data_IF_066439861563
#
_entry.id   IF_066439861563
#
_cell.length_a   1.000
_cell.length_b   1.000
_cell.length_c   1.000
_cell.angle_alpha   90.00
_cell.angle_beta   90.00
_cell.angle_gamma   90.00
#
_symmetry.space_group_name_H-M   'P 1'
#
loop_
_entity.id
_entity.type
_entity.pdbx_description
1 polymer ?
#
# COMPACT_ATOMS: atom_id res chain seq x y z
N UNK A 1 -5.50 14.25 -0.75
CA UNK A 1 -4.78 13.57 -1.85
C UNK A 1 -3.95 14.68 -1.48
N UNK A 2 -2.01 14.19 -1.35
CA UNK A 2 -1.29 15.36 -0.87
C UNK A 2 -0.56 15.79 -2.37
N UNK A 3 -0.76 14.83 -3.54
CA UNK A 3 -0.33 14.90 -4.67
C UNK A 3 -1.59 15.11 -6.25
N UNK A 4 -1.40 15.09 -7.29
CA UNK A 4 -2.37 14.59 -8.36
C UNK A 4 -2.39 13.50 -8.36
N UNK A 5 -3.49 12.79 -8.72
CA UNK A 5 -3.38 11.09 -9.11
C UNK A 5 -2.46 10.61 -10.91
N UNK A 6 -2.15 9.69 -10.68
CA UNK A 6 -1.27 9.28 -12.08
C UNK A 6 -2.38 9.13 -13.51
N UNK A 7 -3.31 8.02 -12.80
CA UNK A 7 -4.56 7.46 -13.72
C UNK A 7 -5.95 8.86 -13.59
N UNK A 8 -5.44 10.17 -13.17
CA UNK A 8 -6.09 10.97 -13.41
C UNK A 8 -5.82 11.81 -14.75
N UNK A 9 -6.63 12.06 -15.75
CA UNK A 9 -6.21 12.66 -17.02
C UNK A 9 -6.03 14.11 -17.01
N UNK A 10 -6.55 15.14 -15.54
CA UNK A 10 -6.07 16.32 -15.72
C UNK A 10 -5.10 16.41 -14.48
N UNK A 11 -5.14 16.21 -13.25
CA UNK A 11 -4.07 16.53 -12.61
C UNK A 11 -2.39 16.12 -12.66
N UNK A 12 -2.04 16.55 -12.15
CA UNK A 12 -0.55 15.81 -12.28
C UNK A 12 0.49 15.63 -10.52
N UNK A 13 0.58 14.15 -10.96
CA UNK A 13 1.08 13.61 -9.97
C UNK A 13 2.03 14.38 -9.16
N UNK A 14 2.74 15.38 -9.75
CA UNK A 14 4.11 15.64 -9.43
C UNK A 14 4.05 16.94 -8.29
N UNK A 15 2.42 17.81 -8.93
CA UNK A 15 1.98 19.22 -8.18
C UNK A 15 1.36 18.56 -6.86
N UNK A 16 1.66 18.89 -5.76
CA UNK A 16 1.33 19.42 -3.99
C UNK A 16 0.08 20.00 -4.40
N UNK A 17 -1.29 19.68 -4.32
CA UNK A 17 -2.71 19.85 -4.36
C UNK A 17 -2.96 20.26 -2.82
N UNK A 18 -2.36 20.03 -2.06
CA UNK A 18 -2.73 20.99 -0.56
C UNK A 18 -1.89 21.75 0.04
N UNK A 19 -2.10 22.57 0.30
CA UNK A 19 -1.07 23.24 1.14
C UNK A 19 -0.63 22.85 2.24
N UNK A 20 1.05 22.77 2.98
CA UNK A 20 1.11 22.55 3.70
C UNK A 20 0.46 23.29 5.39
N UNK A 21 -0.25 24.15 5.53
CA UNK A 21 -1.08 24.17 6.23
C UNK A 21 -2.37 23.77 6.32
N UNK A 22 -2.77 23.60 5.14
CA UNK A 22 -4.54 22.51 4.87
C UNK A 22 -4.05 21.24 5.24
N UNK A 23 -3.03 20.32 5.04
CA UNK A 23 -2.38 19.15 5.29
C UNK A 23 -2.56 19.32 6.69
N UNK A 24 -1.87 20.09 7.17
CA UNK A 24 -1.79 20.27 8.93
C UNK A 24 -2.79 20.36 9.83
N UNK A 25 -3.57 20.91 9.31
CA UNK A 25 -5.14 20.73 9.49
C UNK A 25 -5.57 20.09 9.53
N UNK A 26 -5.72 19.16 8.36
CA UNK A 26 -6.83 17.79 8.22
C UNK A 26 -6.30 16.98 9.10
N UNK A 27 -5.07 16.45 9.62
CA UNK A 27 -4.26 15.61 9.96
C UNK A 27 -4.67 16.23 11.43
N UNK A 28 -4.40 17.31 12.16
CA UNK A 28 -4.66 17.50 13.32
C UNK A 28 -6.38 17.50 14.10
N UNK A 29 -7.17 17.29 13.07
CA UNK A 29 -8.77 17.58 13.10
C UNK A 29 -8.89 15.72 13.45
N UNK A 30 -8.31 15.48 12.53
CA UNK A 30 -8.86 13.53 12.32
C UNK A 30 -7.93 13.10 13.63
N UNK A 31 -6.41 12.97 13.87
CA UNK A 31 -6.58 12.85 15.36
C UNK A 31 -6.79 13.60 16.53
N UNK A 32 -7.21 14.12 16.86
CA UNK A 32 -8.25 14.84 18.03
C UNK A 32 -9.47 13.80 17.89
N UNK A 33 -9.97 13.47 16.85
CA UNK A 33 -11.12 12.74 16.15
C UNK A 33 -11.05 11.28 16.76
N UNK A 34 -9.66 10.59 17.01
CA UNK A 34 -9.16 9.56 16.97
C UNK A 34 -9.31 8.75 15.64
N UNK A 35 -8.79 9.51 14.59
CA UNK A 35 -8.74 8.75 13.47
C UNK A 35 -7.36 8.63 12.74
N UNK A 36 -7.12 7.72 11.93
CA UNK A 36 -5.75 7.72 10.81
C UNK A 36 -5.88 8.35 10.11
N UNK A 37 -4.48 9.05 9.42
CA UNK A 37 -5.09 10.05 8.10
C UNK A 37 -3.72 8.97 6.91
N UNK A 38 -4.55 8.61 5.85
CA UNK A 38 -3.58 8.59 4.80
C UNK A 38 -3.85 9.02 3.87
N UNK A 39 -2.35 9.62 3.06
CA UNK A 39 -2.52 9.90 1.95
C UNK A 39 -1.66 9.64 0.71
N UNK A 40 -2.48 9.60 -0.25
CA UNK A 40 -2.35 9.37 -1.78
C UNK A 40 -0.86 10.31 -2.13
N UNK A 41 0.04 9.86 -2.25
CA UNK A 41 1.08 10.61 -2.91
C UNK A 41 2.12 10.25 -3.65
N UNK A 42 2.23 10.60 -4.94
CA UNK A 42 3.26 10.56 -5.73
C UNK A 42 4.67 10.83 -5.60
N UNK A 43 4.56 12.42 -5.80
CA UNK A 43 5.77 13.18 -6.07
C UNK A 43 6.75 13.20 -4.77
N UNK A 44 7.30 13.69 -4.88
CA UNK A 44 8.63 14.14 -4.07
C UNK A 44 8.36 15.08 -2.99
N UNK A 45 7.69 16.47 -3.87
CA UNK A 45 7.23 17.12 -2.72
C UNK A 45 6.03 17.12 -2.20
N UNK A 46 5.15 16.35 -2.48
CA UNK A 46 3.76 16.14 -1.84
C UNK A 46 3.87 15.02 -0.75
N UNK A 47 4.87 14.26 -1.06
CA UNK A 47 5.44 12.77 -0.37
C UNK A 47 5.90 13.52 1.27
N UNK A 48 6.94 14.62 1.42
CA UNK A 48 7.71 15.43 2.18
C UNK A 48 6.73 16.17 2.61
N UNK A 49 5.50 17.04 2.16
CA UNK A 49 4.68 17.85 2.93
C UNK A 49 3.84 16.86 3.62
N UNK A 50 2.96 15.54 3.71
CA UNK A 50 1.99 14.86 3.84
C UNK A 50 3.08 14.00 5.13
N UNK A 51 4.39 13.66 4.76
CA UNK A 51 4.90 13.25 6.23
C UNK A 51 5.39 14.42 7.25
N UNK A 52 5.45 15.52 6.91
CA UNK A 52 5.40 16.96 7.64
C UNK A 52 4.63 17.38 8.29
N UNK A 53 3.38 17.23 7.54
CA UNK A 53 1.84 17.51 8.17
C UNK A 53 1.54 16.02 9.04
N UNK A 54 2.13 15.15 9.14
CA UNK A 54 1.97 13.89 10.09
C UNK A 54 0.84 12.96 9.96
N UNK A 55 0.72 12.94 8.70
CA UNK A 55 0.19 11.43 8.07
C UNK A 55 0.80 10.16 8.61
N UNK A 56 -0.27 9.30 9.08
CA UNK A 56 0.02 7.68 9.45
C UNK A 56 0.74 7.00 8.49
N UNK A 57 -0.35 7.52 6.74
CA UNK A 57 0.35 6.49 5.91
C UNK A 57 0.45 7.49 4.36
N UNK A 58 1.27 6.85 3.48
CA UNK A 58 1.47 7.49 2.62
C UNK A 58 1.08 6.28 1.70
N UNK A 59 0.45 6.26 0.77
CA UNK A 59 0.05 5.52 -0.67
C UNK A 59 0.24 5.81 -1.61
N UNK A 60 1.18 4.45 -2.36
CA UNK A 60 1.98 4.62 -3.60
C UNK A 60 3.27 5.34 -2.82
N UNK A 61 3.43 6.29 -3.17
CA UNK A 61 4.73 6.56 -2.56
C UNK A 61 6.17 6.44 -3.58
N UNK A 62 5.33 6.79 -4.74
CA UNK A 62 6.22 6.29 -6.47
C UNK A 62 7.21 7.04 -6.71
N UNK A 63 7.21 8.08 -6.30
CA UNK A 63 8.95 8.96 -6.67
C UNK A 63 9.21 9.49 -4.84
N UNK A 64 9.41 8.29 -3.95
CA UNK A 64 9.94 8.55 -2.81
C UNK A 64 11.34 8.57 -2.88
N UNK A 65 12.37 9.50 -2.68
CA UNK A 65 13.60 10.24 -2.60
C UNK A 65 13.90 9.36 -0.88
N UNK A 66 15.49 9.48 -1.14
CA UNK A 66 16.27 9.37 0.51
C UNK A 66 15.63 9.76 1.24
N UNK A 67 15.79 11.54 1.00
CA UNK A 67 15.13 11.99 2.57
C UNK A 67 14.11 11.77 2.98
N UNK A 68 12.63 11.60 2.11
CA UNK A 68 11.19 11.34 2.47
C UNK A 68 11.53 10.00 3.06
N UNK A 69 11.97 9.20 2.25
CA UNK A 69 12.27 7.35 3.55
C UNK A 69 13.11 7.68 4.89
N UNK A 70 14.21 8.52 4.79
CA UNK A 70 14.41 8.86 6.31
C UNK A 70 13.08 9.26 6.89
N UNK A 71 12.69 10.58 6.22
CA UNK A 71 11.53 11.33 7.43
C UNK A 71 10.97 10.29 7.49
N UNK A 72 10.41 9.58 7.09
CA UNK A 72 9.58 8.27 7.20
C UNK A 72 9.54 7.53 8.55
N UNK A 73 11.00 6.99 8.49
CA UNK A 73 11.60 6.17 9.18
C UNK A 73 11.76 6.88 10.49
N UNK A 74 12.02 7.85 10.54
CA UNK A 74 12.19 8.65 11.71
C UNK A 74 10.87 8.73 12.23
N UNK A 75 9.22 8.89 11.75
CA UNK A 75 8.58 9.74 12.20
C UNK A 75 7.44 8.71 12.56
N UNK A 76 7.81 7.61 11.53
CA UNK A 76 7.24 6.16 12.13
C UNK A 76 5.86 6.08 11.00
N UNK A 77 5.71 7.15 9.88
CA UNK A 77 5.10 7.07 9.09
C UNK A 77 5.37 5.89 8.14
N UNK A 78 3.99 4.98 7.88
CA UNK A 78 4.06 3.80 6.72
C UNK A 78 4.20 4.13 5.78
N UNK A 79 4.71 3.23 4.86
CA UNK A 79 4.38 2.80 3.21
C UNK A 79 3.61 2.13 2.68
N UNK A 80 2.14 2.17 1.94
CA UNK A 80 1.60 1.43 1.31
C UNK A 80 1.44 1.21 0.00
N UNK A 81 2.30 0.69 -0.62
CA UNK A 81 3.11 0.54 -1.60
C UNK A 81 2.39 0.41 -3.05
N UNK A 82 1.59 -0.36 -3.13
CA UNK A 82 0.48 -0.52 -4.06
C UNK A 82 1.45 -1.50 -5.55
N UNK A 83 2.77 -2.02 -5.31
CA UNK A 83 3.12 -1.80 -6.54
C UNK A 83 2.22 -2.65 -7.91
N UNK A 84 1.30 -3.55 -7.32
CA UNK A 84 1.07 -4.43 -8.61
C UNK A 84 -0.29 -3.59 -9.48
N UNK A 85 -0.41 -2.37 -8.65
CA UNK A 85 -1.85 -1.81 -9.22
C UNK A 85 -1.30 -0.91 -10.70
N UNK A 86 0.02 -0.30 -10.51
CA UNK A 86 0.08 0.04 -11.90
C UNK A 86 0.75 -0.17 -12.99
N UNK A 87 1.33 -2.63 -12.53
CA UNK A 87 1.31 -3.12 -13.99
C UNK A 87 0.07 -3.49 -14.08
N UNK A 88 -0.99 -3.60 -13.46
CA UNK A 88 -1.81 -4.10 -13.63
C UNK A 88 -2.51 -2.84 -14.80
N UNK A 89 -2.40 -1.68 -14.72
CA UNK A 89 -3.50 -0.30 -15.33
C UNK A 89 -2.66 -0.44 -16.50
N UNK A 90 -1.47 -0.42 -16.47
CA UNK A 90 -0.83 -0.64 -17.82
C UNK A 90 -0.88 -1.42 -18.49
N UNK A 91 -1.25 -2.79 -18.27
CA UNK A 91 -1.19 -3.96 -19.17
C UNK A 91 -2.78 -3.45 -19.29
N UNK A 92 -3.66 -3.15 -18.87
CA UNK A 92 -5.54 -3.48 -19.45
C UNK A 92 -6.32 -2.16 -18.98
N UNK A 93 -5.35 -0.91 -18.83
CA UNK A 93 -5.48 0.38 -18.69
C UNK A 93 -6.61 0.80 -20.36
N UNK A 94 -5.89 0.69 -21.09
CA UNK A 94 -6.36 1.44 -22.70
C UNK A 94 -7.74 0.79 -22.84
N UNK A 95 -7.97 -1.01 -22.42
CA UNK A 95 -8.70 -1.69 -23.06
C UNK A 95 -10.07 -1.74 -21.86
N UNK A 96 -9.98 -1.38 -20.98
CA UNK A 96 -10.48 -0.17 -20.13
C UNK A 96 -10.95 1.21 -20.06
N UNK A 97 -10.98 1.70 -21.12
CA UNK A 97 -11.22 2.83 -21.41
C UNK A 97 -10.36 4.32 -20.77
N UNK A 98 -9.23 3.86 -20.16
CA UNK A 98 -8.22 4.89 -19.73
C UNK A 98 -7.83 5.93 -20.89
N UNK A 99 -7.83 6.48 -20.40
CA UNK A 99 -7.44 8.27 -21.21
C UNK A 99 -6.13 8.06 -21.69
N UNK A 100 -5.47 8.32 -23.13
CA UNK A 100 -4.17 7.90 -23.38
C UNK A 100 -3.24 8.83 -22.86
N UNK A 101 -3.55 9.82 -22.25
CA UNK A 101 -2.71 11.11 -21.67
C UNK A 101 -2.26 10.37 -20.26
N UNK A 102 -3.33 9.54 -19.15
CA UNK A 102 -3.23 8.68 -18.07
C UNK A 102 -2.26 8.29 -18.15
N UNK A 103 -2.25 7.00 -19.66
CA UNK A 103 -1.49 6.27 -19.59
C UNK A 103 -0.29 6.45 -19.84
N UNK A 104 -0.17 7.65 -20.51
CA UNK A 104 1.44 8.21 -20.51
C UNK A 104 2.08 8.37 -19.33
N UNK A 105 1.27 9.39 -18.68
CA UNK A 105 1.72 9.35 -17.62
C UNK A 105 2.55 7.84 -16.34
N UNK A 106 1.28 7.07 -16.02
CA UNK A 106 1.58 5.65 -15.43
C UNK A 106 3.02 5.09 -16.02
N UNK A 107 2.87 5.31 -17.86
CA UNK A 107 4.41 4.84 -18.42
C UNK A 107 5.83 5.40 -17.92
N UNK A 108 5.63 7.01 -17.59
CA UNK A 108 6.82 7.70 -16.87
C UNK A 108 7.26 7.57 -15.53
N UNK A 109 6.52 6.93 -14.74
CA UNK A 109 6.24 7.04 -12.89
C UNK A 109 6.29 5.74 -13.06
N UNK A 110 6.07 4.47 -14.03
CA UNK A 110 6.29 3.40 -12.99
C UNK A 110 7.57 2.95 -13.33
N UNK A 111 8.73 3.29 -13.68
CA UNK A 111 10.24 2.92 -13.62
C UNK A 111 10.41 3.58 -12.32
N UNK A 112 10.12 4.27 -11.56
CA UNK A 112 10.24 4.73 -10.27
C UNK A 112 9.87 4.40 -9.19
N UNK A 113 9.21 3.61 -9.55
CA UNK A 113 8.24 3.04 -8.18
C UNK A 113 8.96 2.14 -7.67
N UNK A 114 9.66 0.31 -8.18
CA UNK A 114 10.85 -0.08 -7.34
C UNK A 114 11.92 0.68 -7.56
N UNK A 115 12.64 1.63 -7.37
CA UNK A 115 13.97 2.15 -6.47
C UNK A 115 13.14 3.16 -5.72
N UNK A 116 11.92 3.62 -5.96
CA UNK A 116 11.74 4.43 -4.46
C UNK A 116 11.22 2.83 -3.46
N UNK A 117 10.33 1.98 -3.69
CA UNK A 117 10.35 0.93 -2.57
C UNK A 117 11.45 0.59 -2.03
N UNK A 118 12.23 -0.15 -3.12
CA UNK A 118 14.23 -0.53 -2.20
C UNK A 118 14.52 0.47 -1.60
N UNK A 119 14.52 2.12 -1.49
CA UNK A 119 14.67 2.89 -0.96
C UNK A 119 14.25 3.21 0.40
N UNK A 120 12.80 2.56 0.27
CA UNK A 120 11.91 2.35 1.67
C UNK A 120 12.68 1.33 2.41
N UNK A 121 12.67 0.09 1.76
CA UNK A 121 13.17 -0.92 2.44
C UNK A 121 14.48 -1.22 3.43
N UNK A 122 15.53 -0.10 2.17
CA UNK A 122 16.53 0.42 2.75
C UNK A 122 17.20 1.06 3.94
N UNK A 123 15.97 1.76 4.27
CA UNK A 123 15.98 3.20 5.41
C UNK A 123 14.69 2.29 6.52
N UNK A 124 14.14 1.03 6.31
CA UNK A 124 13.54 0.52 7.19
C UNK A 124 11.93 1.32 7.68
N UNK A 125 11.53 1.88 6.57
CA UNK A 125 10.17 2.29 6.73
C UNK A 125 9.59 0.98 6.94
N UNK A 126 8.20 1.27 7.32
CA UNK A 126 7.35 0.61 8.19
C UNK A 126 6.17 0.21 6.79
N UNK A 127 6.08 -0.83 6.20
CA UNK A 127 5.29 -1.24 4.83
C UNK A 127 3.95 -2.01 5.58
N UNK A 128 2.82 -1.40 5.10
CA UNK A 128 1.39 -2.10 5.44
C UNK A 128 1.18 -2.67 3.50
N UNK A 129 0.40 -3.61 3.74
CA UNK A 129 -0.57 -4.22 2.37
C UNK A 129 -1.04 -3.17 1.96
N UNK A 130 -1.52 -2.99 0.71
CA UNK A 130 -2.62 -2.68 -0.12
C UNK A 130 -2.46 -2.77 -1.64
N UNK A 131 -3.49 -2.77 -1.93
CA UNK A 131 -3.88 -2.66 -3.77
C UNK A 131 -4.35 -1.67 -4.31
N UNK A 132 -5.09 -0.83 -4.17
CA UNK A 132 -5.69 0.66 -4.64
C UNK A 132 -6.56 0.05 -6.36
N UNK A 133 -6.96 -0.91 -6.36
CA UNK A 133 -7.17 -1.35 -8.06
C UNK A 133 -8.39 -1.66 -8.02
N UNK A 134 -9.04 -1.61 -8.77
CA UNK A 134 -10.92 -1.98 -9.28
C UNK A 134 -11.09 -3.46 -9.63
N UNK A 135 -9.79 -4.13 -10.24
CA UNK A 135 -9.89 -5.28 -10.07
C UNK A 135 -9.59 -6.10 -8.89
N UNK A 136 -10.15 -6.12 -7.68
CA UNK A 136 -9.75 -6.63 -6.06
C UNK A 136 -9.54 -8.15 -6.24
N UNK A 137 -10.21 -8.60 -7.31
CA UNK A 137 -10.09 -10.16 -7.00
C UNK A 137 -9.05 -10.89 -7.96
N UNK A 138 -8.08 -10.09 -8.60
CA UNK A 138 -7.10 -10.26 -8.98
C UNK A 138 -5.63 -9.93 -8.57
N UNK A 139 -5.89 -8.28 -8.34
CA UNK A 139 -4.95 -7.37 -7.84
C UNK A 139 -4.64 -7.66 -6.54
N UNK A 140 -5.00 -8.61 -5.15
CA UNK A 140 -5.42 -8.49 -3.83
C UNK A 140 -4.37 -9.81 -3.73
N UNK A 141 -4.01 -10.70 -4.53
CA UNK A 141 -3.22 -11.58 -4.49
C UNK A 141 -1.86 -11.63 -4.78
N UNK A 142 -1.64 -11.43 -6.18
CA UNK A 142 -0.26 -10.87 -6.75
C UNK A 142 0.37 -9.49 -6.30
N UNK A 143 -0.21 -8.86 -5.17
CA UNK A 143 0.45 -7.36 -4.64
C UNK A 143 1.54 -8.64 -3.95
N UNK A 144 1.20 -9.18 -3.04
CA UNK A 144 2.40 -10.15 -2.51
C UNK A 144 3.75 -10.47 -3.37
N UNK A 145 3.34 -11.37 -4.56
CA UNK A 145 4.04 -11.71 -5.88
C UNK A 145 5.16 -9.91 -6.05
N UNK A 146 4.43 -8.96 -6.40
CA UNK A 146 4.98 -7.71 -6.28
C UNK A 146 5.93 -7.17 -5.45
N UNK A 147 5.74 -7.08 -4.44
CA UNK A 147 6.82 -7.23 -2.80
C UNK A 147 7.51 -7.76 -2.98
N UNK A 148 7.50 -8.92 -3.35
CA UNK A 148 8.94 -9.66 -2.70
C UNK A 148 9.55 -9.53 -4.00
N UNK A 149 9.42 -8.98 -5.41
CA UNK A 149 10.45 -8.96 -6.43
C UNK A 149 10.55 -7.30 -6.40
N UNK A 150 9.60 -6.80 -5.65
CA UNK A 150 10.32 -5.46 -5.21
C UNK A 150 11.62 -5.75 -4.04
N UNK A 151 12.16 -6.90 -3.47
CA UNK A 151 12.89 -6.57 -2.43
C UNK A 151 12.69 -6.92 -1.26
N UNK A 152 11.28 -7.42 -1.08
CA UNK A 152 11.09 -8.03 0.26
C UNK A 152 10.79 -9.55 0.42
N UNK A 153 11.06 -10.25 1.58
CA UNK A 153 11.70 -12.13 1.73
C UNK A 153 9.95 -12.11 1.72
N UNK A 154 9.02 -13.21 1.55
CA UNK A 154 7.91 -13.90 1.58
C UNK A 154 7.28 -13.69 2.73
N UNK A 155 8.28 -13.76 3.98
CA UNK A 155 7.96 -13.61 5.09
C UNK A 155 7.55 -12.06 5.70
N UNK A 156 7.92 -11.48 5.13
CA UNK A 156 8.09 -10.06 5.27
C UNK A 156 6.68 -9.00 4.61
N UNK A 157 6.68 -9.51 3.20
CA UNK A 157 5.10 -9.70 2.17
C UNK A 157 3.93 -10.42 2.86
N UNK A 158 3.79 -11.47 3.66
CA UNK A 158 2.76 -11.65 4.89
C UNK A 158 2.65 -11.05 6.13
N UNK A 159 3.56 -11.05 6.58
CA UNK A 159 4.11 -9.65 7.69
C UNK A 159 2.81 -8.30 7.31
N UNK A 160 3.26 -7.42 6.14
CA UNK A 160 2.82 -6.15 5.64
C UNK A 160 1.64 -6.33 5.92
N UNK A 161 0.70 -7.81 5.08
CA UNK A 161 -0.56 -8.24 4.76
C UNK A 161 -1.32 -8.69 6.26
N UNK A 162 -0.91 -9.15 7.30
CA UNK A 162 -1.37 -9.36 8.86
C UNK A 162 -0.90 -8.00 9.41
N UNK A 163 0.00 -8.45 10.62
CA UNK A 163 0.24 -7.87 11.79
C UNK A 163 0.80 -6.19 11.22
N UNK A 164 1.38 -6.09 9.91
CA UNK A 164 1.92 -4.71 9.95
C UNK A 164 0.87 -3.68 9.68
N UNK A 165 -0.91 -4.46 9.04
CA UNK A 165 -1.89 -3.77 8.56
C UNK A 165 -2.92 -3.87 9.47
N UNK A 166 -2.65 -4.37 10.70
CA UNK A 166 -3.12 -4.68 12.12
C UNK A 166 -3.00 -3.41 12.75
N UNK A 167 -1.32 -3.14 12.67
CA UNK A 167 -0.45 -1.78 13.57
C UNK A 167 -1.08 -0.70 12.76
N UNK A 168 -0.85 -0.48 11.71
CA UNK A 168 -1.47 0.78 10.85
C UNK A 168 -2.94 0.95 11.69
N UNK A 169 -3.63 0.35 11.27
CA UNK A 169 -5.26 0.00 11.73
C UNK A 169 -5.12 0.47 13.21
N UNK A 170 -4.26 0.21 14.16
CA UNK A 170 -4.61 0.29 15.45
C UNK A 170 -5.52 -0.91 15.98
N UNK A 171 -5.65 -2.19 15.12
CA UNK A 171 -6.55 -3.26 15.10
C UNK A 171 -5.66 -4.47 16.11
N UNK A 172 -4.29 -4.47 16.07
CA UNK A 172 -3.16 -5.36 16.38
C UNK A 172 -3.64 -6.20 17.25
N UNK A 173 -4.80 -5.71 18.51
CA UNK A 173 -4.85 -6.34 20.00
C UNK A 173 -5.76 -7.47 19.12
N UNK A 174 -6.75 -6.91 18.40
CA UNK A 174 -7.79 -7.79 17.77
C UNK A 174 -7.52 -9.16 16.74
N UNK A 175 -6.43 -8.36 15.72
CA UNK A 175 -5.92 -8.94 14.29
C UNK A 175 -4.68 -9.14 14.07
N UNK A 176 -4.53 -9.67 13.29
CA UNK A 176 -3.21 -9.57 12.46
C UNK A 176 -2.26 -10.79 12.89
N UNK A 177 -2.43 -11.24 14.02
CA UNK A 177 -1.90 -12.88 14.65
C UNK A 177 -2.76 -13.91 14.70
N UNK A 178 -2.48 -14.99 14.92
CA UNK A 178 -3.10 -16.42 15.35
C UNK A 178 -2.72 -16.31 16.90
N UNK A 179 -3.16 -15.64 17.39
CA UNK A 179 -3.27 -16.19 19.19
C UNK A 179 -4.35 -16.29 19.87
N UNK A 180 -4.49 -16.44 20.65
CA UNK A 180 -5.79 -16.92 21.81
C UNK A 180 -6.23 -15.02 21.88
N UNK A 181 -7.76 -15.13 22.10
CA UNK A 181 -8.55 -14.08 22.56
C UNK A 181 -8.52 -12.61 21.21
N UNK A 182 -7.83 -13.09 19.95
CA UNK A 182 -8.18 -12.40 18.88
C UNK A 182 -9.11 -13.32 17.66
N UNK A 183 -10.02 -12.32 16.59
CA UNK A 183 -10.48 -12.83 15.82
C UNK A 183 -10.17 -14.12 15.08
N UNK A 184 -11.13 -14.74 14.89
CA UNK A 184 -10.30 -16.64 14.15
C UNK A 184 -10.73 -16.06 12.77
N UNK A 185 -9.88 -15.10 12.38
CA UNK A 185 -9.79 -14.57 10.47
C UNK A 185 -8.25 -15.17 10.02
N UNK A 186 -8.88 -16.21 9.72
CA UNK A 186 -7.82 -17.14 8.89
C UNK A 186 -7.65 -17.36 7.06
N UNK A 187 -7.22 -17.58 6.33
CA UNK A 187 -7.22 -17.82 4.91
C UNK A 187 -5.67 -19.45 4.86
N UNK A 188 -6.22 -20.47 4.77
CA UNK A 188 -5.23 -21.40 3.70
C UNK A 188 -4.86 -21.58 2.54
N UNK A 189 -3.81 -21.30 2.10
CA UNK A 189 -3.07 -21.85 0.89
C UNK A 189 -2.65 -23.17 0.65
N UNK A 190 -2.56 -24.21 -0.35
CA UNK A 190 -2.29 -25.29 -0.55
C UNK A 190 -0.88 -25.81 0.18
N UNK A 191 0.43 -24.93 -0.56
CA UNK A 191 1.70 -25.37 0.02
C UNK A 191 2.22 -24.07 0.97
N UNK A 192 3.63 -23.95 1.26
CA UNK A 192 4.07 -23.15 2.39
C UNK A 192 4.63 -21.80 1.27
N UNK A 193 4.29 -20.87 2.05
CA UNK A 193 4.11 -19.62 1.17
C UNK A 193 5.52 -19.02 1.15
N UNK A 194 6.04 -19.35 2.35
CA UNK A 194 7.80 -18.86 2.34
C UNK A 194 8.73 -19.12 1.87
N UNK A 195 8.12 -20.36 0.34
CA UNK A 195 9.08 -20.98 -0.06
C UNK A 195 8.74 -20.46 -1.81
N UNK A 196 7.12 -19.94 -1.79
CA UNK A 196 6.81 -19.48 -2.96
C UNK A 196 5.59 -18.58 -3.02
N UNK A 197 5.69 -17.51 -2.78
CA UNK A 197 4.75 -16.38 -2.15
C UNK A 197 3.44 -16.23 -3.34
N UNK A 198 3.76 -16.70 -4.94
CA UNK A 198 2.65 -16.96 -5.68
C UNK A 198 1.53 -17.95 -5.16
N UNK A 199 1.49 -19.03 -3.95
CA UNK A 199 0.70 -19.13 -3.71
C UNK A 199 -0.50 -18.61 -3.14
N UNK A 200 -0.30 -17.73 -2.64
CA UNK A 200 -1.40 -16.98 -2.09
C UNK A 200 -2.04 -16.36 -3.70
N UNK A 201 -2.26 -16.64 -4.31
CA UNK A 201 -3.11 -16.43 -5.38
C UNK A 201 -3.70 -17.64 -5.65
N UNK A 202 -3.91 -18.44 -4.71
CA UNK A 202 -4.76 -19.61 -4.90
C UNK A 202 -5.18 -20.02 -3.16
N UNK A 203 -6.06 -19.26 -2.95
CA UNK A 203 -6.16 -19.25 -1.36
C UNK A 203 -7.67 -20.50 -1.06
N UNK A 204 -6.84 -21.59 -0.66
CA UNK A 204 -7.88 -22.22 -0.49
C UNK A 204 -9.20 -23.07 0.01
N UNK A 205 -9.25 -22.23 1.30
CA UNK A 205 -9.97 -21.72 2.31
C UNK A 205 -9.91 -20.52 2.80
N UNK A 206 -11.30 -20.10 3.52
CA UNK A 206 -11.00 -18.70 4.06
C UNK A 206 -12.28 -19.01 5.21
N UNK A 207 -12.16 -18.36 6.61
CA UNK A 207 -12.45 -18.55 8.23
C UNK A 207 -12.60 -16.61 8.24
N UNK A 208 -14.04 -15.89 8.50
CA UNK A 208 -14.06 -14.87 8.57
C UNK A 208 -14.53 -14.67 10.18
N UNK A 209 -13.96 -14.42 11.25
CA UNK A 209 -15.11 -14.28 12.52
C UNK A 209 -15.42 -15.59 12.99
N UNK A 210 -14.49 -16.84 12.82
CA UNK A 210 -14.78 -18.14 13.11
C UNK A 210 -16.16 -18.55 12.55
N UNK A 211 -16.46 -18.30 11.48
CA UNK A 211 -17.12 -18.64 10.59
C UNK A 211 -16.63 -19.08 8.88
N UNK A 212 -16.90 -20.04 8.67
CA UNK A 212 -16.08 -20.50 7.71
C UNK A 212 -16.76 -19.98 5.94
N UNK A 213 -16.24 -19.14 5.44
CA UNK A 213 -16.71 -18.16 4.14
C UNK A 213 -16.58 -18.85 2.72
N UNK A 214 -15.27 -19.66 2.94
CA UNK A 214 -15.26 -20.35 1.66
C UNK A 214 -14.14 -21.75 2.38
N UNK A 215 -15.38 -22.89 1.88
CA UNK A 215 -14.74 -23.94 2.67
C UNK A 215 -13.56 -24.91 1.25
N UNK A 216 -13.04 -25.79 1.89
CA UNK A 216 -12.06 -26.91 1.17
C UNK A 216 -13.02 -27.25 -0.21
N UNK A 217 -12.53 -27.15 -1.45
CA UNK A 217 -13.29 -27.65 -2.25
C UNK A 217 -13.07 -28.88 -2.80
#
# INVERSE_FOLDING_TARGET
MATGGVMDPISDYRVQELSDAQMARAVEDAHRAGHKVMAHAEGTVGIKAAIRAGVDSIEHGTMLDEESAKMMAERGTWLVPTLYCFQHDLKTGLSKGREPSSMAKGIAIVKEQGPAFRRALKYHVKIAYGVDDDDIDESVSKEFGALVQGGMTPLEALQAATIHGAELLSLDKDLGTIEPGKFADFVAVPTNPLDDITVMEHVAWVMKSGVVVKPLS
#
